data_IF_369580556314
#
_entry.id   IF_369580556314
#
_cell.length_a   1.000
_cell.length_b   1.000
_cell.length_c   1.000
_cell.angle_alpha   90.00
_cell.angle_beta   90.00
_cell.angle_gamma   90.00
#
_symmetry.space_group_name_H-M   'P 1'
#
loop_
_entity.id
_entity.type
_entity.pdbx_description
1 polymer ?
#
# COMPACT_ATOMS: atom_id res chain seq x y z
N UNK A 1 -7.27 -1.30 -81.70
CA UNK A 1 -7.78 -0.04 -81.66
C UNK A 1 -8.25 0.77 -80.37
N UNK A 2 -8.13 2.00 -79.82
CA UNK A 2 -8.20 2.66 -79.01
C UNK A 2 -7.49 2.21 -77.99
N UNK A 3 -6.79 2.87 -77.46
CA UNK A 3 -6.35 4.68 -77.04
C UNK A 3 -6.35 4.44 -75.69
N UNK A 4 -5.27 5.37 -75.37
CA UNK A 4 -4.82 6.15 -73.99
C UNK A 4 -5.56 6.87 -73.71
N UNK A 5 -5.74 7.28 -72.53
CA UNK A 5 -5.11 8.24 -71.97
C UNK A 5 -4.75 8.07 -70.24
N UNK A 6 -3.37 8.77 -69.81
CA UNK A 6 -3.13 9.18 -68.38
C UNK A 6 -4.08 10.92 -68.73
N UNK A 7 -4.03 11.54 -67.38
CA UNK A 7 -3.43 12.36 -66.65
C UNK A 7 -3.16 12.11 -65.36
N UNK A 8 -1.60 12.69 -64.73
CA UNK A 8 -1.09 13.37 -64.29
C UNK A 8 -1.56 13.78 -62.76
N UNK A 9 -1.48 14.03 -61.44
CA UNK A 9 -1.41 14.64 -60.70
C UNK A 9 -0.78 14.37 -59.26
N UNK A 10 0.14 15.23 -59.38
CA UNK A 10 0.90 15.28 -58.20
C UNK A 10 0.09 15.78 -56.76
N UNK A 11 0.02 15.65 -56.00
CA UNK A 11 0.25 16.44 -54.87
C UNK A 11 0.97 15.97 -53.40
N UNK A 12 2.48 16.03 -53.08
CA UNK A 12 2.84 15.91 -52.39
C UNK A 12 2.02 16.39 -51.32
N UNK A 13 1.70 15.83 -50.01
CA UNK A 13 1.41 15.81 -48.79
C UNK A 13 2.44 15.53 -47.37
N UNK A 14 2.96 16.48 -47.10
CA UNK A 14 3.98 16.34 -46.02
C UNK A 14 3.24 15.71 -45.12
N UNK A 15 3.48 14.44 -44.28
CA UNK A 15 3.31 14.07 -43.00
C UNK A 15 4.03 14.29 -42.09
N UNK A 16 3.99 15.44 -41.28
CA UNK A 16 4.33 15.65 -40.38
C UNK A 16 4.54 14.63 -38.97
N UNK A 17 5.74 13.58 -38.92
CA UNK A 17 5.98 13.15 -37.98
C UNK A 17 4.84 13.89 -36.57
N UNK A 18 4.17 12.99 -36.17
CA UNK A 18 3.79 13.38 -34.95
C UNK A 18 4.60 12.66 -33.87
N UNK A 19 5.62 13.56 -33.55
CA UNK A 19 6.22 13.11 -31.86
C UNK A 19 5.23 13.04 -30.97
N UNK A 20 5.04 11.41 -30.30
CA UNK A 20 4.33 11.26 -29.32
C UNK A 20 5.44 11.65 -28.15
N UNK A 21 5.11 13.14 -27.82
CA UNK A 21 5.67 13.07 -26.24
C UNK A 21 4.74 12.04 -25.46
N UNK A 22 5.60 11.06 -25.03
CA UNK A 22 4.96 10.42 -23.53
C UNK A 22 5.49 11.00 -22.44
N UNK A 23 4.58 12.11 -22.00
CA UNK A 23 4.75 12.55 -20.32
C UNK A 23 4.81 11.43 -19.65
N UNK A 24 6.04 11.22 -19.47
CA UNK A 24 6.47 10.35 -18.26
C UNK A 24 6.42 11.52 -17.47
N UNK A 25 5.38 11.37 -16.71
CA UNK A 25 5.62 12.27 -14.95
C UNK A 25 6.17 11.44 -14.10
N UNK A 26 7.43 11.48 -14.60
CA UNK A 26 8.41 11.38 -12.88
C UNK A 26 8.43 11.99 -11.91
N UNK A 27 7.63 11.73 -11.12
CA UNK A 27 7.26 12.41 -9.90
C UNK A 27 8.74 12.41 -8.97
N UNK A 28 9.31 13.58 -9.39
CA UNK A 28 10.70 13.65 -9.26
C UNK A 28 10.19 14.13 -7.65
N UNK A 29 11.17 13.52 -6.65
CA UNK A 29 10.79 14.22 -5.11
C UNK A 29 11.54 15.12 -4.86
N UNK A 30 10.73 15.91 -4.76
CA UNK A 30 11.43 17.63 -4.64
C UNK A 30 12.44 17.25 -3.41
N UNK A 31 13.61 17.79 -3.09
CA UNK A 31 14.00 17.79 -2.23
C UNK A 31 13.97 19.64 -1.52
N UNK A 32 13.24 19.69 -0.33
CA UNK A 32 13.18 20.55 0.39
C UNK A 32 14.33 20.98 1.30
N UNK A 33 15.18 21.61 0.79
CA UNK A 33 15.85 22.18 1.47
C UNK A 33 15.66 23.20 2.39
N UNK A 34 15.61 23.07 3.53
CA UNK A 34 15.29 24.15 5.05
C UNK A 34 16.74 25.12 5.35
N UNK A 35 16.25 25.96 5.69
CA UNK A 35 16.95 27.58 5.70
C UNK A 35 17.94 27.34 6.79
N UNK A 36 18.56 26.04 7.33
CA UNK A 36 19.48 25.49 7.83
C UNK A 36 20.30 24.61 7.38
N UNK A 37 20.44 24.23 5.86
CA UNK A 37 20.90 23.49 5.32
C UNK A 37 20.76 22.28 5.08
N UNK A 38 19.26 21.67 6.36
CA UNK A 38 19.21 20.26 6.23
C UNK A 38 17.97 20.08 5.33
N UNK A 39 18.64 19.18 4.53
CA UNK A 39 17.51 18.38 3.52
C UNK A 39 16.62 17.29 3.85
N UNK A 40 15.20 17.64 3.71
CA UNK A 40 14.29 16.84 4.13
C UNK A 40 13.58 15.70 3.09
N UNK A 41 14.27 14.30 3.45
CA UNK A 41 13.50 13.29 2.28
C UNK A 41 12.15 13.11 2.36
N UNK A 42 11.49 13.84 1.06
CA UNK A 42 10.08 12.93 1.66
C UNK A 42 9.73 11.73 1.62
N UNK A 43 8.44 11.24 2.06
CA UNK A 43 8.53 9.60 2.42
C UNK A 43 9.42 9.08 3.66
N UNK A 44 10.46 9.30 4.47
CA UNK A 44 10.99 9.10 5.17
C UNK A 44 9.84 9.09 5.97
N UNK A 45 9.82 7.86 6.89
CA UNK A 45 9.46 6.86 8.07
C UNK A 45 10.05 6.92 9.17
N UNK A 46 9.71 7.23 10.33
CA UNK A 46 10.70 6.92 11.30
C UNK A 46 10.62 5.63 12.11
N UNK A 47 11.51 5.36 12.42
CA UNK A 47 10.86 3.86 13.59
C UNK A 47 10.70 3.97 14.66
N UNK A 48 9.73 3.54 14.78
CA UNK A 48 9.13 3.24 15.87
C UNK A 48 10.13 2.84 17.08
N UNK A 49 9.35 2.80 18.40
CA UNK A 49 10.10 1.60 19.58
C UNK A 49 9.45 0.55 19.30
N UNK A 50 10.42 -0.15 19.20
CA UNK A 50 10.26 -1.41 18.85
C UNK A 50 9.32 -2.42 20.43
N UNK A 51 8.44 -3.69 20.07
CA UNK A 51 8.02 -3.93 21.73
C UNK A 51 7.13 -2.67 21.73
N UNK A 52 6.89 -1.74 21.76
CA UNK A 52 5.85 -0.86 22.61
C UNK A 52 4.85 -1.14 21.90
N UNK A 53 3.68 -0.80 22.47
CA UNK A 53 2.01 -0.68 22.74
C UNK A 53 1.93 0.80 22.10
N UNK A 54 0.89 0.64 21.58
CA UNK A 54 0.31 2.50 21.02
C UNK A 54 -0.98 1.99 21.16
N UNK A 55 -1.81 3.17 20.90
CA UNK A 55 -3.35 3.08 20.80
C UNK A 55 -3.35 3.55 19.71
N UNK A 56 -4.11 3.27 18.74
CA UNK A 56 -4.80 3.42 17.36
C UNK A 56 -5.69 2.97 16.73
N UNK A 57 -6.15 3.93 15.87
CA UNK A 57 -7.24 3.82 14.55
C UNK A 57 -7.10 3.22 13.45
N UNK A 58 -7.85 2.23 13.30
CA UNK A 58 -8.29 1.68 11.87
C UNK A 58 -8.54 2.68 10.96
N UNK A 59 -7.63 3.19 9.45
CA UNK A 59 -7.85 3.95 8.96
C UNK A 59 -8.34 3.49 7.36
N UNK A 60 -8.49 1.70 7.41
CA UNK A 60 -8.39 1.67 6.30
C UNK A 60 -7.31 0.21 5.18
N UNK A 61 -7.80 -0.07 4.45
CA UNK A 61 -6.94 -1.33 4.10
C UNK A 61 -6.48 -1.18 2.76
N UNK A 62 -5.87 -2.02 2.26
CA UNK A 62 -5.34 -1.94 0.44
C UNK A 62 -4.55 -3.01 0.32
N UNK A 63 -4.96 -3.63 -1.06
CA UNK A 63 -4.79 -5.11 -1.54
C UNK A 63 -3.59 -4.77 -2.56
N UNK A 64 -2.50 -5.83 -2.67
CA UNK A 64 -1.28 -5.71 -3.86
C UNK A 64 -1.11 -7.59 -3.62
N UNK A 65 -0.44 -7.63 -4.67
CA UNK A 65 0.16 -8.45 -4.81
C UNK A 65 1.77 -8.39 -5.29
N UNK A 66 2.32 -9.17 -4.57
CA UNK A 66 3.98 -8.89 -4.37
C UNK A 66 4.58 -10.35 -4.75
N UNK A 67 5.57 -10.24 -5.38
CA UNK A 67 6.17 -11.63 -6.01
C UNK A 67 5.00 -12.61 -5.93
N UNK A 68 3.71 -12.67 -6.65
CA UNK A 68 2.98 -13.53 -6.65
C UNK A 68 2.49 -13.66 -5.60
N UNK A 69 2.79 -13.09 -4.47
CA UNK A 69 1.83 -13.46 -3.20
C UNK A 69 0.39 -12.19 -3.35
N UNK A 70 -0.99 -12.48 -2.91
CA UNK A 70 -1.73 -12.24 -3.09
C UNK A 70 -2.02 -11.42 -1.19
N UNK A 71 -1.85 -9.99 -0.87
CA UNK A 71 -1.61 -9.42 0.14
C UNK A 71 -2.91 -8.53 0.30
N UNK A 72 -3.55 -8.27 1.70
CA UNK A 72 -4.18 -7.29 2.49
C UNK A 72 -3.03 -6.59 2.97
N UNK A 73 -3.42 -5.26 3.39
CA UNK A 73 -2.60 -4.01 4.21
C UNK A 73 -3.71 -3.80 4.96
N UNK A 74 -3.83 -3.93 5.83
CA UNK A 74 -4.50 -3.15 7.24
C UNK A 74 -3.49 -1.96 7.62
N UNK A 75 -4.40 -0.72 7.74
CA UNK A 75 -4.13 0.78 8.14
C UNK A 75 -4.31 1.11 8.73
N UNK A 76 -3.26 1.75 10.19
CA UNK A 76 -3.55 2.32 11.29
C UNK A 76 -3.05 3.86 11.75
N UNK A 77 -3.24 4.25 12.05
CA UNK A 77 -2.93 5.87 12.91
C UNK A 77 -2.66 5.38 14.38
N UNK A 78 -1.94 6.35 14.27
CA UNK A 78 -1.76 6.06 15.84
C UNK A 78 -2.41 7.12 16.60
N UNK A 79 -3.35 7.00 17.98
CA UNK A 79 -4.24 8.52 18.49
C UNK A 79 -3.43 8.94 19.28
N UNK A 80 -2.80 8.09 20.32
CA UNK A 80 -1.78 8.51 21.77
C UNK A 80 -0.63 9.72 21.36
N UNK A 81 -1.26 10.65 22.03
CA UNK A 81 -0.52 12.33 21.78
C UNK A 81 0.33 11.95 22.30
N UNK A 82 1.56 12.89 21.72
CA UNK A 82 2.99 12.73 21.51
C UNK A 82 3.90 12.67 20.06
N UNK A 83 4.90 12.02 20.27
CA UNK A 83 6.07 12.27 18.66
C UNK A 83 5.52 11.53 17.80
N UNK A 84 4.43 10.33 18.13
CA UNK A 84 4.09 9.82 17.17
C UNK A 84 2.73 9.28 16.67
N UNK A 85 1.97 11.03 17.34
CA UNK A 85 0.23 11.41 16.73
C UNK A 85 0.57 11.01 15.26
N UNK A 86 -0.79 10.59 14.79
CA UNK A 86 -1.15 10.45 13.37
C UNK A 86 0.21 9.88 12.50
N UNK A 87 1.39 9.17 13.42
CA UNK A 87 1.62 7.99 12.20
C UNK A 87 1.11 7.06 11.86
N UNK A 88 1.09 6.68 10.52
CA UNK A 88 0.57 5.61 10.19
C UNK A 88 1.68 4.22 10.04
N UNK A 89 1.01 3.29 10.00
CA UNK A 89 1.68 1.79 10.47
C UNK A 89 0.12 1.06 9.76
N UNK A 90 1.00 -0.53 9.42
CA UNK A 90 0.26 -1.32 8.61
C UNK A 90 0.91 -2.58 9.11
N UNK A 91 0.10 -3.55 8.96
CA UNK A 91 0.14 -5.01 9.00
C UNK A 91 -0.14 -5.70 7.99
N UNK A 92 0.48 -6.32 7.24
CA UNK A 92 0.34 -7.57 6.08
C UNK A 92 -0.16 -8.18 6.28
N UNK A 93 -1.32 -8.78 5.90
CA UNK A 93 -1.77 -10.10 6.43
C UNK A 93 -1.89 -11.18 4.54
N UNK A 94 -1.27 -12.60 4.38
CA UNK A 94 -1.25 -13.24 3.20
C UNK A 94 -2.73 -13.69 3.06
N UNK A 95 -3.39 -13.34 1.86
CA UNK A 95 -4.95 -13.71 1.33
C UNK A 95 -5.03 -14.69 0.46
N UNK A 96 -6.06 -15.32 0.20
CA UNK A 96 -6.36 -16.83 -0.58
C UNK A 96 -6.14 -16.11 -2.08
N UNK A 97 -6.42 -15.06 -2.55
CA UNK A 97 -6.66 -14.24 -3.72
C UNK A 97 -6.99 -12.55 -3.75
N UNK A 98 -6.87 -11.92 -4.24
CA UNK A 98 -6.71 -10.74 -4.56
C UNK A 98 -7.92 -10.31 -5.68
N UNK A 99 -8.88 -9.73 -6.01
CA UNK A 99 -10.10 -9.75 -6.90
C UNK A 99 -9.70 -8.67 -8.53
N UNK A 100 -9.74 -8.99 -9.24
CA UNK A 100 -9.61 -7.49 -10.04
C UNK A 100 -7.58 -6.88 -9.55
N UNK A 101 -7.87 -5.60 -10.05
CA UNK A 101 -6.34 -4.66 -10.16
C UNK A 101 -6.05 -4.49 -8.13
N UNK A 102 -5.00 -4.58 -7.93
CA UNK A 102 -4.79 -4.19 -6.71
C UNK A 102 -4.83 -2.67 -6.29
N UNK A 103 -5.91 -2.57 -5.07
CA UNK A 103 -6.52 -1.12 -5.12
C UNK A 103 -6.63 -1.05 -3.34
N UNK A 104 -7.11 0.65 -3.04
CA UNK A 104 -7.22 1.01 -1.32
C UNK A 104 -8.78 0.19 -1.78
N UNK A 105 -8.83 -0.37 -0.51
CA UNK A 105 -10.59 -1.18 -0.57
C UNK A 105 -10.62 -2.22 -1.32
N UNK A 106 -9.75 -2.90 -2.09
CA UNK A 106 -9.97 -4.09 -3.27
C UNK A 106 -10.25 -5.05 -2.80
N UNK A 107 -11.03 -5.74 -3.55
CA UNK A 107 -11.61 -6.93 -2.85
C UNK A 107 -10.83 -8.10 -2.88
N UNK A 108 -10.79 -9.01 -2.50
CA UNK A 108 -10.66 -10.40 -1.60
C UNK A 108 -10.93 -11.36 -1.36
N UNK A 109 -10.44 -12.46 -1.03
CA UNK A 109 -10.90 -13.78 -0.62
C UNK A 109 -10.25 -14.35 0.25
N UNK A 110 -10.37 -14.49 1.52
CA UNK A 110 -9.78 -14.92 3.05
C UNK A 110 -9.65 -16.70 2.75
N UNK A 111 -8.46 -17.11 3.61
CA UNK A 111 -8.64 -18.24 4.08
C UNK A 111 -9.00 -18.80 5.33
N UNK A 112 -10.28 -19.47 5.68
CA UNK A 112 -11.00 -19.86 6.46
C UNK A 112 -9.76 -20.03 7.75
N UNK A 113 -8.50 -20.56 7.37
CA UNK A 113 -7.37 -20.96 8.58
C UNK A 113 -6.30 -20.04 8.30
N UNK A 114 -6.71 -18.70 7.46
CA UNK A 114 -5.24 -17.58 7.71
C UNK A 114 -5.46 -16.71 8.75
N UNK A 115 -4.14 -16.46 8.94
CA UNK A 115 -4.04 -15.00 10.05
C UNK A 115 -5.00 -14.15 10.12
N UNK A 116 -5.07 -13.98 8.96
CA UNK A 116 -6.50 -12.31 8.53
C UNK A 116 -7.57 -12.75 9.27
N UNK A 117 -8.25 -13.99 8.96
CA UNK A 117 -9.71 -14.39 9.34
C UNK A 117 -9.29 -14.59 10.46
N UNK A 118 -8.44 -15.67 11.55
CA UNK A 118 -8.59 -15.70 12.58
C UNK A 118 -8.10 -14.41 13.82
N UNK A 119 -7.39 -13.58 13.23
CA UNK A 119 -7.36 -12.03 13.53
C UNK A 119 -8.72 -11.28 13.62
N UNK A 120 -9.11 -11.27 12.43
CA UNK A 120 -10.81 -10.81 12.50
C UNK A 120 -12.01 -11.71 13.85
N UNK A 121 -11.54 -12.64 13.61
CA UNK A 121 -12.83 -13.62 14.74
C UNK A 121 -12.20 -13.36 15.61
N UNK A 122 -10.52 -12.69 16.33
CA UNK A 122 -10.74 -12.53 17.90
C UNK A 122 -10.94 -10.89 18.01
N UNK A 123 -10.85 -10.05 16.94
CA UNK A 123 -11.10 -8.60 17.24
C UNK A 123 -12.38 -8.65 16.99
N UNK A 124 -13.74 -9.02 16.64
CA UNK A 124 -14.68 -8.93 16.34
C UNK A 124 -15.84 -9.65 17.30
N UNK A 125 -14.90 -10.55 18.71
CA UNK A 125 -16.00 -11.79 18.77
C UNK A 125 -16.68 -12.52 18.12
N UNK A 126 -16.01 -13.38 16.75
CA UNK A 126 -17.21 -14.21 16.00
C UNK A 126 -17.08 -15.30 16.68
N UNK A 127 -18.18 -15.71 17.15
CA UNK A 127 -18.89 -16.90 17.93
C UNK A 127 -19.21 -17.81 17.19
N UNK A 128 -19.65 -17.80 15.72
CA UNK A 128 -19.90 -18.91 14.63
C UNK A 128 -19.00 -18.38 13.59
N UNK A 129 -19.26 -19.75 12.75
CA UNK A 129 -18.63 -20.00 11.25
C UNK A 129 -19.13 -19.13 10.15
N UNK A 130 -18.60 -18.02 9.97
CA UNK A 130 -19.04 -16.83 9.03
C UNK A 130 -18.28 -16.94 7.53
N UNK A 131 -19.15 -17.60 6.24
CA UNK A 131 -18.86 -17.06 4.87
C UNK A 131 -18.49 -15.98 4.41
N UNK A 132 -18.98 -14.95 5.29
CA UNK A 132 -18.33 -13.23 4.80
C UNK A 132 -18.20 -12.57 6.20
N UNK A 133 -16.96 -12.00 6.45
CA UNK A 133 -16.44 -11.15 7.40
C UNK A 133 -16.61 -9.68 6.45
N UNK A 134 -16.60 -8.59 7.50
CA UNK A 134 -16.84 -7.27 6.61
C UNK A 134 -16.31 -6.68 7.71
N UNK A 135 -15.27 -5.84 6.76
CA UNK A 135 -14.20 -4.78 7.72
C UNK A 135 -15.06 -3.21 8.63
N UNK A 136 -15.81 -3.12 8.18
CA UNK A 136 -16.38 -2.07 8.45
C UNK A 136 -16.68 -1.96 9.99
N UNK A 137 -16.80 -2.96 10.43
CA UNK A 137 -16.91 -2.39 12.22
C UNK A 137 -15.24 -2.36 12.83
N UNK A 138 -14.29 -2.36 11.95
CA UNK A 138 -13.14 -2.61 12.13
C UNK A 138 -12.93 -0.64 12.75
N UNK A 139 -13.78 0.20 11.86
CA UNK A 139 -13.14 1.56 11.75
C UNK A 139 -14.11 2.28 12.93
N UNK A 140 -14.74 1.61 13.79
CA UNK A 140 -15.77 2.43 15.13
C UNK A 140 -14.72 1.61 16.21
N UNK A 141 -13.53 0.89 16.30
CA UNK A 141 -12.96 0.57 17.70
C UNK A 141 -11.83 1.34 17.39
N UNK A 142 -11.02 0.93 18.92
CA UNK A 142 -9.89 1.34 19.29
C UNK A 142 -9.28 0.06 19.27
N UNK A 143 -7.94 0.30 18.85
CA UNK A 143 -6.75 -0.78 18.88
C UNK A 143 -5.86 -0.64 19.58
N UNK A 144 -4.88 -1.16 20.28
CA UNK A 144 -3.78 -1.51 20.84
C UNK A 144 -2.97 -2.47 19.63
N UNK A 145 -1.55 -1.44 19.49
CA UNK A 145 -1.11 -2.28 18.29
C UNK A 145 0.72 -2.22 18.41
N UNK A 146 0.79 -3.18 18.79
CA UNK A 146 2.40 -3.58 18.94
C UNK A 146 3.65 -3.72 17.92
N UNK A 147 4.45 -2.79 17.99
CA UNK A 147 5.48 -2.30 17.04
C UNK A 147 6.87 -3.49 17.05
N UNK A 148 7.06 -3.30 15.26
CA UNK A 148 8.09 -4.66 15.18
C UNK A 148 8.69 -3.55 14.06
N UNK A 149 9.97 -3.74 14.07
CA UNK A 149 10.88 -3.10 13.09
C UNK A 149 11.38 -4.16 12.27
N UNK A 150 11.16 -4.14 11.21
CA UNK A 150 12.09 -5.06 9.31
C UNK A 150 12.88 -4.66 9.47
N UNK A 151 14.44 -5.34 9.72
CA UNK A 151 15.45 -5.43 9.80
C UNK A 151 16.19 -6.33 8.59
N UNK A 152 15.21 -7.56 8.03
CA UNK A 152 15.67 -8.39 7.03
C UNK A 152 14.67 -7.98 6.15
N UNK A 153 15.22 -8.62 5.02
CA UNK A 153 14.22 -8.77 3.70
C UNK A 153 13.63 -10.17 3.40
N UNK A 154 12.97 -9.99 2.35
CA UNK A 154 12.23 -11.71 1.83
C UNK A 154 13.38 -12.59 1.66
N UNK A 155 14.55 -12.02 1.67
CA UNK A 155 15.49 -13.21 1.08
C UNK A 155 16.58 -13.13 2.02
N UNK A 156 16.12 -13.02 3.35
CA UNK A 156 16.95 -13.17 4.28
C UNK A 156 18.26 -12.62 4.56
N UNK A 157 17.97 -11.17 4.17
CA UNK A 157 19.11 -10.30 3.81
C UNK A 157 19.20 -9.26 4.53
N UNK A 158 20.10 -8.83 5.13
CA UNK A 158 19.83 -7.15 5.94
C UNK A 158 19.28 -6.52 5.17
N UNK A 159 18.20 -5.17 5.92
CA UNK A 159 18.16 -4.04 5.07
C UNK A 159 18.83 -3.42 5.73
N UNK A 160 19.23 -1.97 5.11
CA UNK A 160 20.34 -1.04 5.79
C UNK A 160 19.87 -0.23 6.20
N UNK A 161 20.47 0.30 7.23
CA UNK A 161 19.16 1.19 8.58
C UNK A 161 18.54 2.23 7.71
N UNK A 162 19.04 2.53 6.67
CA UNK A 162 17.94 4.03 6.28
C UNK A 162 16.74 3.45 5.82
N UNK A 163 16.59 2.39 5.42
CA UNK A 163 15.49 1.76 4.63
C UNK A 163 14.60 0.83 5.56
N UNK A 164 15.31 0.41 6.82
CA UNK A 164 13.87 -0.76 7.93
C UNK A 164 13.33 0.58 7.93
N UNK A 165 12.21 -0.10 8.05
CA UNK A 165 10.70 0.66 8.54
C UNK A 165 9.76 -0.70 9.87
N UNK A 166 9.17 0.14 10.37
CA UNK A 166 8.16 -0.27 11.71
C UNK A 166 6.95 -0.97 10.85
N UNK A 167 6.49 -2.01 11.46
CA UNK A 167 5.08 -2.52 11.21
C UNK A 167 4.81 -2.73 12.66
N UNK A 168 3.62 -3.04 12.16
CA UNK A 168 2.60 -4.16 13.62
C UNK A 168 2.69 -5.45 13.54
N UNK A 169 3.16 -6.12 14.91
CA UNK A 169 3.33 -7.47 15.19
C UNK A 169 2.05 -7.86 15.25
N UNK A 170 1.55 -7.12 16.68
CA UNK A 170 0.51 -7.81 17.17
C UNK A 170 -0.98 -6.65 16.89
N UNK A 171 -1.66 -6.85 17.23
CA UNK A 171 -3.14 -6.38 17.29
C UNK A 171 -4.04 -6.48 18.44
N UNK A 172 -4.43 -6.04 19.26
CA UNK A 172 -5.74 -6.12 20.28
C UNK A 172 -7.03 -5.55 20.29
N UNK A 173 -8.11 -5.64 20.64
CA UNK A 173 -8.87 -4.26 21.15
C UNK A 173 -8.13 -3.73 21.98
N UNK A 174 -9.07 -2.13 21.94
CA UNK A 174 -8.50 -1.41 22.73
C UNK A 174 -9.99 -1.28 23.67
N UNK A 175 -10.04 -0.52 24.96
CA UNK A 175 -10.90 -0.80 26.07
C UNK A 175 -11.72 0.53 25.24
#
# INVERSE_FOLDING_TARGET
MYEKKQPVGQRAGDVEPKERTTNISRKVTRLQVADDDTASVDGFKPLLPEERWFEAKFTGFSTAIIFGAHKVFWEFAITETGEWFEQKLFRAFRVRKVIGRPAKNGKFILSAGGEMYETLVRLLDIKQRADRVTLRPLRHMLFRVKTRTVRINSKQQPIADHAQYTVIAEIERGE
#
